data_IF_616462863006
#
_entry.id   IF_616462863006
#
_cell.length_a   1.000
_cell.length_b   1.000
_cell.length_c   1.000
_cell.angle_alpha   90.00
_cell.angle_beta   90.00
_cell.angle_gamma   90.00
#
_symmetry.space_group_name_H-M   'P 1'
#
loop_
_entity.id
_entity.type
_entity.pdbx_description
1 polymer ?
#
# COMPACT_ATOMS: atom_id res chain seq x y z
N UNK A 1 -5.38 10.60 10.87
CA UNK A 1 -6.06 9.38 9.77
C UNK A 1 -6.41 7.64 10.91
N UNK A 2 -5.39 7.17 11.68
CA UNK A 2 -5.55 6.56 12.77
C UNK A 2 -5.30 6.64 13.69
N UNK A 3 -5.82 5.96 14.90
CA UNK A 3 -5.59 6.10 16.26
C UNK A 3 -4.54 6.41 17.40
N UNK A 4 -4.09 6.61 18.13
CA UNK A 4 -2.74 6.57 18.68
C UNK A 4 -2.17 5.04 19.10
N UNK A 5 -2.89 4.46 19.25
CA UNK A 5 -2.54 3.07 20.13
C UNK A 5 -3.07 2.25 18.58
N UNK A 6 -2.73 2.89 17.23
CA UNK A 6 -3.18 1.69 16.15
C UNK A 6 -1.99 0.62 15.77
N UNK A 7 -2.57 -0.53 15.61
CA UNK A 7 -1.88 -1.39 15.31
C UNK A 7 -1.86 -2.48 14.06
N UNK A 8 -0.42 -2.32 13.56
CA UNK A 8 -0.50 -2.64 12.19
C UNK A 8 0.53 -3.72 12.03
N UNK A 9 -0.25 -4.42 10.89
CA UNK A 9 1.18 -5.31 10.69
C UNK A 9 1.40 -5.20 9.01
N UNK A 10 2.67 -5.10 8.55
CA UNK A 10 3.01 -4.77 7.20
C UNK A 10 3.91 -6.22 6.70
N UNK A 11 3.80 -7.24 5.99
CA UNK A 11 4.56 -8.21 5.91
C UNK A 11 4.19 -9.02 7.00
N UNK A 12 5.40 -9.27 7.36
CA UNK A 12 6.10 -9.40 8.74
C UNK A 12 6.42 -9.00 10.18
N UNK A 13 6.89 -7.78 10.13
CA UNK A 13 6.75 -6.62 11.12
C UNK A 13 5.53 -5.84 11.71
N UNK A 14 5.21 -6.55 13.05
CA UNK A 14 4.69 -5.98 14.44
C UNK A 14 4.75 -4.43 14.57
N UNK A 15 3.38 -3.48 14.23
CA UNK A 15 4.06 -2.09 14.41
C UNK A 15 2.75 -1.51 15.53
N UNK A 16 3.12 -1.20 16.10
CA UNK A 16 2.37 -0.60 17.48
C UNK A 16 2.40 0.84 18.24
N UNK A 17 1.38 1.26 17.69
CA UNK A 17 1.45 3.10 18.22
C UNK A 17 1.81 4.31 17.34
N UNK A 18 1.47 5.20 17.86
CA UNK A 18 1.84 6.49 16.38
C UNK A 18 3.41 6.43 16.11
N UNK A 19 4.15 6.29 16.97
CA UNK A 19 5.86 6.79 17.05
C UNK A 19 6.11 5.53 16.33
N UNK A 20 6.23 4.37 16.30
CA UNK A 20 6.11 3.08 15.60
C UNK A 20 5.75 3.10 13.75
N UNK A 21 4.69 3.79 13.90
CA UNK A 21 4.02 3.39 12.87
C UNK A 21 4.57 5.00 11.68
N UNK A 22 5.21 6.03 12.78
CA UNK A 22 5.96 7.28 12.06
C UNK A 22 7.33 6.48 11.25
N UNK A 23 8.12 5.81 12.04
CA UNK A 23 9.25 4.94 11.99
C UNK A 23 9.28 4.07 10.66
N UNK A 24 7.91 3.71 10.78
CA UNK A 24 7.84 2.43 10.14
C UNK A 24 7.51 3.42 8.76
N UNK A 25 6.72 4.25 8.24
CA UNK A 25 6.10 4.53 6.85
C UNK A 25 8.05 5.76 6.56
N UNK A 26 8.52 6.16 7.18
CA UNK A 26 9.79 7.15 7.38
C UNK A 26 10.88 6.21 6.43
N UNK A 27 11.00 4.53 6.93
CA UNK A 27 11.81 4.02 6.52
C UNK A 27 11.29 3.39 4.84
N UNK A 28 9.88 3.01 5.41
CA UNK A 28 9.17 2.33 3.74
C UNK A 28 9.61 3.82 2.69
N UNK A 29 9.14 5.15 2.66
CA UNK A 29 9.41 5.91 1.45
C UNK A 29 10.68 6.13 1.29
N UNK A 30 11.71 6.02 2.10
CA UNK A 30 13.48 6.59 1.80
C UNK A 30 13.69 4.56 1.01
N UNK A 31 12.67 3.51 0.84
CA UNK A 31 13.64 2.38 0.01
C UNK A 31 12.61 2.49 -1.06
N UNK A 32 11.87 2.99 -0.98
CA UNK A 32 10.32 2.51 -2.30
C UNK A 32 10.21 3.78 -3.26
N UNK A 33 11.09 4.07 -3.81
CA UNK A 33 11.14 5.15 -4.64
C UNK A 33 10.51 5.38 -6.02
N UNK A 34 9.71 6.46 -6.33
CA UNK A 34 8.64 6.55 -7.11
C UNK A 34 7.87 5.56 -7.42
N UNK A 35 7.38 5.59 -6.71
CA UNK A 35 6.14 4.79 -5.62
C UNK A 35 4.91 4.90 -6.54
N UNK A 36 4.00 4.44 -6.98
CA UNK A 36 2.98 4.44 -7.64
C UNK A 36 1.86 3.18 -7.91
N UNK A 37 0.82 3.57 -6.63
CA UNK A 37 -0.43 2.40 -6.29
C UNK A 37 -1.66 2.85 -7.15
N UNK A 38 -1.83 1.53 -7.24
CA UNK A 38 -3.24 1.38 -7.04
C UNK A 38 -4.15 0.31 -6.55
N UNK A 39 -5.36 0.96 -5.92
CA UNK A 39 -5.83 0.15 -4.60
C UNK A 39 -7.54 0.01 -4.98
N UNK A 40 -7.64 -1.09 -4.39
CA UNK A 40 -9.32 -1.14 -4.70
C UNK A 40 -10.15 -2.05 -3.63
N UNK A 41 -11.10 -1.49 -3.56
CA UNK A 41 -11.90 -2.30 -2.18
C UNK A 41 -12.35 -3.36 -2.70
N UNK A 42 -12.41 -4.28 -1.99
CA UNK A 42 -12.60 -5.75 -2.42
C UNK A 42 -13.72 -6.38 -1.85
N UNK A 43 -13.74 -5.94 -0.39
CA UNK A 43 -15.45 -6.20 0.25
C UNK A 43 -15.45 -5.21 1.73
N UNK A 44 -16.16 -5.21 2.15
CA UNK A 44 -16.24 -4.70 3.49
C UNK A 44 -17.34 -4.95 4.03
N UNK A 45 -17.54 -5.11 5.40
CA UNK A 45 -19.01 -5.62 6.04
C UNK A 45 -18.14 -4.49 7.55
N UNK A 46 -19.58 -3.88 8.32
CA UNK A 46 -19.60 -3.08 9.28
C UNK A 46 -18.19 -2.39 9.26
N UNK A 47 -17.49 -2.23 10.53
CA UNK A 47 -16.30 -1.29 10.25
C UNK A 47 -15.04 -1.86 10.25
N UNK A 48 -15.14 -3.01 9.31
CA UNK A 48 -13.99 -3.62 8.59
C UNK A 48 -13.95 -3.27 6.86
N UNK A 49 -12.91 -2.83 6.34
CA UNK A 49 -12.72 -2.95 4.98
C UNK A 49 -11.21 -4.04 4.25
N UNK A 50 -11.79 -4.96 3.77
CA UNK A 50 -10.85 -5.58 2.65
C UNK A 50 -10.21 -4.99 1.34
N UNK A 51 -9.03 -5.11 1.02
CA UNK A 51 -8.56 -4.24 -0.12
C UNK A 51 -7.63 -4.90 -0.86
N UNK A 52 -7.52 -5.00 -1.90
CA UNK A 52 -6.16 -5.44 -2.66
C UNK A 52 -5.69 -4.09 -3.30
N UNK A 53 -4.09 -4.48 -3.81
CA UNK A 53 -3.15 -3.18 -4.34
C UNK A 53 -2.43 -3.92 -5.05
N UNK A 54 -1.97 -3.46 -6.19
CA UNK A 54 -0.35 -3.73 -6.84
C UNK A 54 0.55 -2.00 -6.47
N UNK A 55 1.74 -1.78 -6.34
CA UNK A 55 2.27 -0.75 -6.53
C UNK A 55 3.35 -1.33 -7.45
N UNK A 56 3.90 -0.10 -7.99
CA UNK A 56 5.13 0.00 -8.73
C UNK A 56 6.44 0.46 -7.74
N UNK A 57 7.94 0.35 -7.98
CA UNK A 57 8.47 0.99 -7.39
C UNK A 57 10.17 0.81 -7.96
N UNK A 58 10.92 1.97 -7.24
CA UNK A 58 12.17 0.96 -7.42
C UNK A 58 13.91 1.59 -6.09
N UNK A 59 14.51 0.92 -6.28
CA UNK A 59 15.29 0.93 -4.90
C UNK A 59 16.48 2.10 -5.21
N UNK A 60 17.33 2.12 -4.66
CA UNK A 60 18.58 3.00 -5.17
C UNK A 60 19.30 3.01 -5.63
N UNK A 61 19.40 1.83 -6.15
CA UNK A 61 20.04 1.00 -6.97
C UNK A 61 19.79 1.17 -8.71
N UNK A 62 18.41 1.63 -8.78
CA UNK A 62 17.77 1.38 -9.96
C UNK A 62 17.21 0.12 -10.06
N UNK A 63 16.60 -1.08 -9.29
CA UNK A 63 16.01 -2.26 -9.85
C UNK A 63 14.69 -2.02 -9.45
N UNK A 64 13.84 -2.40 -10.14
CA UNK A 64 12.00 -2.50 -10.63
C UNK A 64 11.53 -3.52 -10.21
N UNK A 65 10.72 -3.48 -9.37
CA UNK A 65 9.80 -3.90 -8.76
C UNK A 65 8.22 -3.56 -8.71
N UNK A 66 7.79 -4.96 -8.64
CA UNK A 66 5.88 -4.77 -8.12
C UNK A 66 5.99 -5.50 -7.53
N UNK A 67 4.91 -5.04 -6.49
CA UNK A 67 4.27 -5.33 -5.49
C UNK A 67 2.58 -5.66 -5.37
N UNK A 68 2.53 -6.81 -5.01
CA UNK A 68 0.95 -7.26 -4.77
C UNK A 68 0.45 -7.33 -3.45
N UNK A 69 -0.61 -7.18 -3.30
CA UNK A 69 -0.56 -6.95 -1.95
C UNK A 69 -2.39 -7.21 -1.43
N UNK A 70 -2.68 -7.43 -0.66
CA UNK A 70 -3.90 -7.53 -0.22
C UNK A 70 -3.59 -6.89 1.47
N UNK A 71 -4.21 -5.72 2.06
CA UNK A 71 -4.62 -5.64 3.43
C UNK A 71 -6.31 -5.59 4.19
N UNK A 72 -6.22 -6.01 5.53
CA UNK A 72 -7.71 -5.97 6.03
C UNK A 72 -7.59 -4.36 6.68
N UNK A 73 -8.54 -3.61 7.30
CA UNK A 73 -8.57 -2.72 7.72
C UNK A 73 -9.48 -2.66 8.62
N UNK A 74 -9.62 -2.23 10.21
CA UNK A 74 -10.77 -2.17 10.85
C UNK A 74 -10.20 -0.71 11.68
N UNK A 75 -11.79 0.15 11.86
CA UNK A 75 -11.55 1.18 12.25
C UNK A 75 -12.40 1.22 13.49
N UNK A 76 -12.15 2.53 14.17
CA UNK A 76 -12.65 3.09 15.12
C UNK A 76 -14.06 3.08 15.12
N UNK A 77 -14.69 3.91 16.15
CA UNK A 77 -16.42 4.12 16.28
C UNK A 77 -16.26 6.01 15.64
N UNK A 78 -15.00 6.61 15.84
CA UNK A 78 -14.68 7.99 15.64
C UNK A 78 -14.68 7.66 13.98
N UNK A 79 -14.05 6.41 13.17
CA UNK A 79 -13.57 6.38 11.68
C UNK A 79 -12.32 6.62 12.01
N UNK A 80 -11.36 6.55 12.64
CA UNK A 80 -9.80 6.36 12.73
C UNK A 80 -9.85 4.87 12.62
N UNK A 81 -8.77 4.69 11.78
CA UNK A 81 -7.87 3.09 11.36
C UNK A 81 -7.62 2.84 12.84
N UNK A 82 -7.83 1.82 13.39
CA UNK A 82 -7.10 1.04 14.36
C UNK A 82 -6.21 0.01 14.04
N UNK A 83 -6.67 -0.85 13.52
CA UNK A 83 -5.93 -2.10 12.71
C UNK A 83 -6.02 -2.10 11.39
N UNK A 84 -4.58 -2.77 10.94
CA UNK A 84 -4.09 -2.21 9.59
C UNK A 84 -3.01 -3.35 9.10
N UNK A 85 -3.68 -4.75 8.65
CA UNK A 85 -2.79 -6.15 8.14
C UNK A 85 -2.62 -5.94 6.59
N UNK A 86 -1.41 -5.97 7.08
CA UNK A 86 -0.43 -5.55 5.05
C UNK A 86 0.06 -7.31 4.70
N UNK A 87 -0.56 -8.08 3.87
CA UNK A 87 0.54 -9.36 3.27
C UNK A 87 0.88 -8.71 1.72
N UNK A 88 2.13 -8.76 1.30
CA UNK A 88 2.87 -8.32 0.31
C UNK A 88 3.77 -9.15 0.17
N UNK A 89 3.72 -9.39 -1.19
CA UNK A 89 4.82 -10.35 -2.40
C UNK A 89 5.52 -9.60 -3.88
N UNK A 90 6.88 -9.04 -3.32
CA UNK A 90 7.03 -8.58 -4.51
C UNK A 90 8.08 -9.27 -5.42
N UNK A 91 7.63 -8.74 -7.12
CA UNK A 91 8.75 -9.31 -7.81
C UNK A 91 9.45 -8.54 -8.69
N UNK A 92 10.82 -8.90 -8.85
CA UNK A 92 11.87 -8.07 -9.45
C UNK A 92 11.15 -8.10 -11.01
N UNK A 93 10.51 -6.79 -11.79
CA UNK A 93 10.81 -6.73 -13.53
C UNK A 93 11.47 -5.77 -13.66
N UNK A 94 12.14 -5.63 -15.26
CA UNK A 94 12.94 -4.94 -15.92
C UNK A 94 11.77 -3.42 -16.28
N UNK A 95 12.48 -2.43 -16.55
CA UNK A 95 12.17 -1.06 -16.47
C UNK A 95 10.98 -1.00 -17.54
N UNK A 96 10.90 -2.01 -18.58
CA UNK A 96 10.12 -1.67 -19.44
C UNK A 96 8.84 -2.63 -19.86
N UNK A 97 8.68 -3.08 -18.47
CA UNK A 97 7.95 -4.11 -17.55
C UNK A 97 6.72 -3.47 -17.26
N UNK A 98 7.00 -1.77 -16.47
CA UNK A 98 6.26 -1.12 -15.82
C UNK A 98 4.82 -1.45 -16.59
N UNK A 99 4.07 -1.41 -15.48
CA UNK A 99 2.34 -0.94 -16.12
C UNK A 99 1.72 0.45 -15.60
N UNK A 100 2.50 0.89 -14.66
CA UNK A 100 1.82 2.46 -13.95
C UNK A 100 2.95 3.03 -14.53
N UNK A 101 2.26 3.79 -15.66
CA UNK A 101 3.27 4.82 -16.09
C UNK A 101 2.92 6.44 -15.91
N UNK A 102 2.07 6.51 -15.23
CA UNK A 102 1.85 8.34 -15.16
C UNK A 102 3.04 8.95 -14.18
N UNK A 103 3.23 10.12 -14.46
CA UNK A 103 4.11 11.11 -14.04
C UNK A 103 3.86 10.97 -12.25
N UNK A 104 4.72 12.24 -11.74
CA UNK A 104 4.99 11.86 -10.36
C UNK A 104 3.53 11.92 -9.57
N UNK A 105 3.44 11.66 -8.30
CA UNK A 105 2.21 11.81 -7.39
C UNK A 105 1.37 10.52 -7.92
N UNK A 106 0.25 10.79 -7.07
CA UNK A 106 -1.00 10.04 -7.03
C UNK A 106 -1.42 9.40 -8.22
N UNK A 107 -2.36 7.96 -8.72
CA UNK A 107 -2.61 7.57 -9.73
C UNK A 107 -3.39 8.84 -9.72
N UNK A 108 -3.78 9.61 -11.41
CA UNK A 108 -4.74 10.29 -11.42
C UNK A 108 -6.28 9.31 -12.05
N UNK A 109 -7.36 10.46 -11.86
CA UNK A 109 -8.35 10.23 -11.96
C UNK A 109 -8.25 9.17 -13.28
N UNK A 110 -8.39 9.65 -14.25
CA UNK A 110 -8.34 9.48 -15.45
C UNK A 110 -7.85 7.42 -16.18
N UNK A 111 -6.63 7.52 -15.07
CA UNK A 111 -6.25 6.19 -14.93
C UNK A 111 -6.95 4.62 -14.45
N UNK A 112 -7.15 3.83 -15.07
CA UNK A 112 -7.92 2.62 -15.39
C UNK A 112 -7.37 2.43 -13.93
N UNK A 113 -8.51 1.32 -12.89
CA UNK A 113 -7.82 0.57 -11.69
C UNK A 113 -7.44 -0.97 -12.17
N UNK A 114 -7.36 -1.68 -11.34
CA UNK A 114 -6.79 -2.60 -11.11
C UNK A 114 -7.61 -3.85 -12.25
N UNK A 115 -9.35 -3.85 -12.00
CA UNK A 115 -10.25 -4.67 -12.59
C UNK A 115 -10.40 -4.03 -13.68
N UNK A 116 -10.23 -2.97 -14.47
CA UNK A 116 -10.36 -2.55 -15.78
C UNK A 116 -9.17 -2.99 -16.37
N UNK A 117 -7.81 -3.02 -15.68
CA UNK A 117 -6.52 -3.01 -16.87
C UNK A 117 -6.24 -5.11 -16.75
N UNK A 118 -7.63 -5.79 -16.28
CA UNK A 118 -7.74 -7.25 -16.07
C UNK A 118 -6.81 -7.51 -15.13
N UNK A 119 -5.74 -7.04 -14.13
CA UNK A 119 -5.77 -7.14 -12.88
C UNK A 119 -5.99 -8.06 -11.42
#
# INVERSE_FOLDING_TARGET
AYTEDSFWRNRSEFIHGRDQILAFLKRKWSQELDYKLIKEVWAYAGNRIAVRFQYEWHDDSGHFFRSHGNENWEFSETGLMRRREASINDVSIKPEDRRFTWGDGPRPDDFPGLTELGL
#
